data_IF_927615672582
#
_entry.id   IF_927615672582
#
_cell.length_a   1.000
_cell.length_b   1.000
_cell.length_c   1.000
_cell.angle_alpha   90.00
_cell.angle_beta   90.00
_cell.angle_gamma   90.00
#
_symmetry.space_group_name_H-M   'P 1'
#
loop_
_entity.id
_entity.type
_entity.pdbx_description
1 polymer ?
#
# COMPACT_ATOMS: atom_id res chain seq x y z
N UNK A 1 -29.52 -40.70 -9.19
CA UNK A 1 -28.83 -39.54 -9.32
C UNK A 1 -27.17 -39.38 -9.00
N UNK A 2 -26.38 -40.06 -9.62
CA UNK A 2 -25.30 -40.06 -9.03
C UNK A 2 -24.15 -38.38 -9.13
N UNK A 3 -23.84 -38.05 -8.04
CA UNK A 3 -22.81 -37.29 -7.94
C UNK A 3 -22.01 -37.26 -7.92
N UNK A 4 -21.16 -36.74 -9.60
CA UNK A 4 -20.00 -36.14 -9.88
C UNK A 4 -19.17 -35.82 -9.03
N UNK A 5 -17.99 -36.33 -7.76
CA UNK A 5 -17.03 -35.75 -7.35
C UNK A 5 -16.36 -35.44 -8.37
N UNK A 6 -15.74 -33.95 -8.45
CA UNK A 6 -14.41 -33.47 -9.39
C UNK A 6 -13.36 -34.22 -8.80
N UNK A 7 -12.78 -34.67 -7.65
CA UNK A 7 -11.43 -34.75 -7.13
C UNK A 7 -11.63 -35.45 -5.67
N UNK A 8 -10.87 -36.48 -5.64
CA UNK A 8 -11.09 -37.15 -4.46
C UNK A 8 -10.09 -36.41 -3.13
N UNK A 9 -9.99 -35.07 -3.45
CA UNK A 9 -9.51 -34.21 -2.65
C UNK A 9 -10.22 -32.67 -2.84
N UNK A 10 -10.47 -32.32 -1.44
CA UNK A 10 -10.48 -30.75 -1.67
C UNK A 10 -9.66 -29.66 -2.27
N UNK A 11 -9.84 -28.72 -3.53
CA UNK A 11 -9.12 -28.09 -3.79
C UNK A 11 -8.83 -27.02 -3.10
N UNK A 12 -9.73 -26.25 -1.67
CA UNK A 12 -9.16 -25.54 -0.78
C UNK A 12 -8.30 -26.02 0.42
N UNK A 13 -8.82 -26.90 1.00
CA UNK A 13 -7.94 -27.47 2.26
C UNK A 13 -6.70 -28.94 1.78
N UNK A 14 -7.08 -29.41 0.63
CA UNK A 14 -5.73 -30.91 0.61
C UNK A 14 -7.00 -32.00 1.20
N UNK A 15 -8.10 -31.98 1.68
CA UNK A 15 -8.31 -32.95 2.52
C UNK A 15 -8.73 -33.91 1.84
N UNK A 16 -8.82 -35.53 1.87
CA UNK A 16 -9.20 -36.39 1.07
C UNK A 16 -10.53 -36.58 1.34
N UNK A 17 -11.84 -35.95 0.55
CA UNK A 17 -12.92 -36.79 0.11
C UNK A 17 -13.07 -37.91 0.69
N UNK A 18 -13.97 -38.44 1.49
CA UNK A 18 -14.94 -39.57 1.00
C UNK A 18 -15.97 -39.51 0.39
N UNK A 19 -16.88 -40.91 -0.53
CA UNK A 19 -17.61 -40.62 -1.40
C UNK A 19 -19.00 -40.32 -0.50
N UNK A 20 -18.80 -40.49 0.92
CA UNK A 20 -19.81 -40.57 1.86
C UNK A 20 -19.59 -39.13 2.62
N UNK A 21 -19.09 -38.14 2.56
CA UNK A 21 -18.92 -36.76 2.58
C UNK A 21 -20.07 -36.27 1.67
N UNK A 22 -20.68 -35.21 2.89
CA UNK A 22 -21.85 -34.44 1.69
C UNK A 22 -21.37 -33.72 0.51
N UNK A 23 -22.39 -32.34 0.66
CA UNK A 23 -22.14 -31.33 -0.52
C UNK A 23 -21.03 -30.46 -0.03
N UNK A 24 -20.25 -30.02 0.75
CA UNK A 24 -19.06 -29.30 1.37
C UNK A 24 -18.60 -30.12 2.21
N UNK A 25 -17.17 -29.99 1.96
CA UNK A 25 -15.94 -29.88 2.18
C UNK A 25 -15.91 -29.91 4.15
N UNK A 26 -15.66 -31.21 5.35
CA UNK A 26 -16.00 -31.03 6.10
C UNK A 26 -14.88 -30.46 7.62
N UNK A 27 -13.97 -30.16 6.48
CA UNK A 27 -13.13 -29.20 7.49
C UNK A 27 -13.00 -27.83 6.88
N UNK A 28 -13.08 -27.10 5.61
CA UNK A 28 -13.53 -25.97 5.27
C UNK A 28 -14.47 -25.50 4.76
N UNK A 29 -15.43 -26.04 4.83
CA UNK A 29 -16.90 -26.14 4.16
C UNK A 29 -16.90 -25.52 2.91
N UNK A 30 -16.13 -25.54 1.88
CA UNK A 30 -15.69 -25.45 0.42
C UNK A 30 -16.51 -26.90 -0.21
N UNK A 31 -17.46 -26.25 -1.46
CA UNK A 31 -18.53 -27.50 -2.49
C UNK A 31 -17.83 -27.85 -2.82
N UNK A 32 -18.04 -29.28 -2.84
CA UNK A 32 -17.34 -30.62 -3.56
C UNK A 32 -18.20 -31.19 -4.45
N UNK A 33 -19.60 -30.82 -4.71
CA UNK A 33 -20.42 -31.18 -6.04
C UNK A 33 -20.16 -30.53 -7.03
N UNK A 34 -20.38 -30.73 -8.11
CA UNK A 34 -20.08 -29.97 -9.11
C UNK A 34 -20.40 -28.59 -9.24
N UNK A 35 -22.41 -29.10 -9.64
CA UNK A 35 -23.07 -27.78 -9.34
C UNK A 35 -22.78 -26.85 -8.65
N UNK A 36 -22.42 -26.56 -7.67
CA UNK A 36 -22.48 -26.08 -6.20
C UNK A 36 -21.30 -25.65 -6.03
N UNK A 37 -20.20 -26.00 -6.39
CA UNK A 37 -18.89 -25.50 -6.79
C UNK A 37 -18.65 -24.28 -7.92
N UNK A 38 -19.51 -24.53 -9.24
CA UNK A 38 -19.96 -23.99 -9.86
C UNK A 38 -20.09 -22.65 -9.95
N UNK A 39 -21.35 -22.73 -9.05
CA UNK A 39 -22.37 -21.36 -8.27
C UNK A 39 -21.52 -20.74 -7.49
N UNK A 40 -20.37 -21.43 -6.53
CA UNK A 40 -19.60 -20.72 -5.79
C UNK A 40 -18.36 -20.07 -6.48
N UNK A 41 -17.81 -20.44 -7.11
CA UNK A 41 -16.97 -19.68 -7.85
C UNK A 41 -17.59 -18.58 -8.73
N UNK A 42 -19.22 -19.04 -8.79
CA UNK A 42 -19.47 -17.29 -9.79
C UNK A 42 -20.12 -16.42 -8.57
N UNK A 43 -20.40 -16.58 -7.62
CA UNK A 43 -20.53 -15.55 -6.33
C UNK A 43 -19.57 -15.18 -6.17
N UNK A 44 -18.05 -15.96 -5.66
CA UNK A 44 -16.78 -15.14 -5.58
C UNK A 44 -16.41 -14.70 -6.53
N UNK A 45 -16.22 -14.84 -7.49
CA UNK A 45 -15.66 -13.89 -8.71
C UNK A 45 -16.34 -12.58 -8.45
N UNK A 46 -17.74 -12.49 -8.68
CA UNK A 46 -18.51 -11.51 -8.52
C UNK A 46 -18.58 -10.42 -7.42
N UNK A 47 -18.06 -11.07 -6.66
CA UNK A 47 -17.84 -10.58 -5.25
C UNK A 47 -16.64 -10.27 -5.01
N UNK A 48 -15.51 -10.82 -5.50
CA UNK A 48 -13.99 -10.30 -5.62
C UNK A 48 -14.11 -9.18 -6.83
N UNK A 49 -14.73 -9.14 -7.89
CA UNK A 49 -14.66 -8.16 -8.44
C UNK A 49 -15.31 -6.92 -8.26
N UNK A 50 -16.31 -6.73 -7.31
CA UNK A 50 -17.12 -6.00 -6.68
C UNK A 50 -16.30 -5.04 -5.72
N UNK A 51 -15.36 -6.20 -5.10
CA UNK A 51 -14.19 -5.37 -4.40
C UNK A 51 -12.79 -5.14 -4.28
N UNK A 52 -12.92 -5.31 -5.84
CA UNK A 52 -11.53 -4.81 -6.42
C UNK A 52 -12.07 -3.19 -6.91
N UNK A 53 -13.51 -3.17 -7.78
CA UNK A 53 -13.78 -2.08 -8.53
C UNK A 53 -14.37 -0.77 -7.21
N UNK A 54 -14.92 -1.26 -6.06
CA UNK A 54 -15.15 -0.21 -5.31
C UNK A 54 -14.02 -0.21 -3.85
N UNK A 55 -12.53 -0.40 -4.42
CA UNK A 55 -11.31 0.27 -3.48
C UNK A 55 -10.80 -1.10 -2.40
N UNK A 56 -11.55 -1.92 -2.67
CA UNK A 56 -10.97 -3.02 -1.35
C UNK A 56 -9.98 -4.15 -1.78
N UNK A 57 -9.24 -3.93 -3.36
CA UNK A 57 -8.07 -3.95 -3.94
C UNK A 57 -6.71 -3.54 -2.92
N UNK A 58 -7.26 -2.40 -2.08
CA UNK A 58 -6.15 -1.84 -1.34
C UNK A 58 -5.64 -2.18 -0.09
N UNK A 59 -6.83 -3.32 0.47
CA UNK A 59 -6.74 -3.21 1.36
C UNK A 59 -6.54 -5.51 1.96
N UNK A 60 -5.85 -5.57 3.36
CA UNK A 60 -5.24 -6.49 3.55
C UNK A 60 -6.62 -8.08 3.41
N UNK A 61 -6.64 -8.94 3.40
CA UNK A 61 -7.85 -9.69 3.90
C UNK A 61 -8.32 -9.62 4.56
N UNK A 62 -7.24 -9.34 5.71
CA UNK A 62 -8.00 -9.07 7.33
C UNK A 62 -8.56 -8.05 7.55
N UNK A 63 -8.02 -6.97 6.63
CA UNK A 63 -8.81 -5.73 7.19
C UNK A 63 -10.23 -5.78 5.95
N UNK A 64 -10.56 -6.72 5.09
CA UNK A 64 -11.80 -6.85 4.24
C UNK A 64 -12.42 -7.47 5.48
N UNK A 65 -12.16 -8.60 6.01
CA UNK A 65 -12.86 -9.57 6.67
C UNK A 65 -13.52 -8.28 8.00
N UNK A 66 -12.85 -7.17 8.56
CA UNK A 66 -13.29 -6.61 9.79
C UNK A 66 -14.16 -5.74 9.03
N UNK A 67 -13.84 -4.88 8.07
CA UNK A 67 -14.96 -4.09 7.66
C UNK A 67 -16.49 -4.62 7.19
N UNK A 68 -16.22 -6.30 7.02
CA UNK A 68 -17.37 -6.66 6.62
C UNK A 68 -18.00 -7.41 7.67
N UNK A 69 -17.21 -7.91 8.51
CA UNK A 69 -17.95 -8.06 10.08
C UNK A 69 -18.91 -7.05 10.78
N UNK A 70 -18.25 -5.39 10.96
CA UNK A 70 -18.61 -4.41 11.39
C UNK A 70 -19.83 -4.09 10.68
N UNK A 71 -20.14 -3.94 9.13
CA UNK A 71 -21.30 -4.08 8.43
C UNK A 71 -22.09 -4.59 9.17
N UNK A 72 -21.72 -5.82 8.67
CA UNK A 72 -22.74 -7.33 9.58
C UNK A 72 -23.51 -7.11 10.41
N UNK A 73 -22.81 -6.73 11.45
CA UNK A 73 -22.90 -6.55 13.08
C UNK A 73 -23.85 -5.56 12.95
N UNK A 74 -23.90 -3.93 12.65
CA UNK A 74 -24.70 -2.92 12.71
C UNK A 74 -26.00 -3.44 11.96
N UNK A 75 -25.92 -4.08 10.97
CA UNK A 75 -27.16 -4.60 9.91
C UNK A 75 -28.12 -5.64 10.85
N UNK A 76 -27.21 -6.35 11.87
CA UNK A 76 -27.91 -6.98 12.46
C UNK A 76 -28.52 -6.06 13.49
N UNK A 77 -27.96 -5.52 14.19
CA UNK A 77 -28.68 -4.50 14.87
C UNK A 77 -30.01 -3.70 14.48
N UNK A 78 -29.80 -3.27 13.49
CA UNK A 78 -30.97 -2.90 12.96
C UNK A 78 -31.98 -3.40 13.03
N UNK A 79 -31.70 -5.22 12.72
CA UNK A 79 -32.56 -6.00 12.72
C UNK A 79 -33.48 -6.53 14.11
N UNK A 80 -32.54 -6.72 14.95
CA UNK A 80 -32.90 -7.12 16.33
C UNK A 80 -33.23 -5.96 17.64
N UNK A 81 -32.46 -5.03 16.99
CA UNK A 81 -33.22 -3.47 17.60
C UNK A 81 -33.79 -2.53 16.85
N UNK A 82 -35.09 -2.85 17.28
CA UNK A 82 -36.28 -2.02 17.06
C UNK A 82 -35.51 -0.78 17.65
N UNK A 83 -35.67 0.23 17.04
CA UNK A 83 -35.60 1.90 17.51
C UNK A 83 -35.57 2.45 18.96
N UNK A 84 -34.89 2.12 19.73
CA UNK A 84 -34.88 2.97 21.26
C UNK A 84 -33.75 3.96 20.97
N UNK A 85 -34.09 5.15 20.05
CA UNK A 85 -33.74 6.55 19.95
C UNK A 85 -33.98 6.98 21.21
N UNK A 86 -33.29 6.97 22.20
CA UNK A 86 -33.39 8.19 22.93
C UNK A 86 -32.31 9.04 22.73
N UNK A 87 -32.55 9.56 21.91
CA UNK A 87 -31.85 11.17 21.89
C UNK A 87 -32.20 11.72 22.54
N UNK A 88 -31.23 12.06 23.77
CA UNK A 88 -31.74 12.86 24.44
C UNK A 88 -31.28 14.27 24.23
N UNK A 89 -32.65 15.18 23.64
CA UNK A 89 -32.62 16.12 22.79
C UNK A 89 -31.77 17.14 24.00
N UNK A 90 -30.77 18.03 23.78
CA UNK A 90 -29.52 19.01 23.85
C UNK A 90 -30.36 20.00 23.73
N UNK A 91 -31.32 20.25 25.00
CA UNK A 91 -31.66 22.33 25.23
C UNK A 91 -30.38 22.75 25.14
N UNK A 92 -31.17 23.93 24.44
CA UNK A 92 -30.12 25.21 24.67
C UNK A 92 -30.42 26.17 26.14
N UNK A 93 -29.15 26.27 26.32
CA UNK A 93 -28.46 27.18 27.69
C UNK A 93 -29.05 28.59 27.49
N UNK A 94 -29.27 29.29 29.11
CA UNK A 94 -28.82 30.42 29.72
C UNK A 94 -29.50 30.36 31.25
N UNK A 95 -28.88 31.11 31.98
CA UNK A 95 -27.64 31.58 32.07
C UNK A 95 -27.22 32.11 33.92
N UNK A 96 -25.91 32.38 33.78
CA UNK A 96 -25.29 31.83 35.04
C UNK A 96 -25.85 32.74 36.55
N UNK A 97 -25.44 32.90 37.38
CA UNK A 97 -25.26 32.84 38.97
C UNK A 97 -24.35 32.20 40.10
N UNK A 98 -23.76 33.21 40.34
CA UNK A 98 -22.69 32.96 41.49
C UNK A 98 -22.85 32.49 42.84
N UNK A 99 -22.16 31.83 43.55
CA UNK A 99 -20.88 31.90 44.23
C UNK A 99 -20.93 30.84 45.69
N UNK A 100 -19.87 30.37 46.03
CA UNK A 100 -19.65 29.34 47.07
C UNK A 100 -19.59 30.07 48.42
N UNK A 101 -18.84 29.25 49.78
CA UNK A 101 -17.81 28.10 50.04
C UNK A 101 -18.11 26.98 50.70
N UNK A 102 -16.78 26.28 50.89
CA UNK A 102 -16.81 24.68 51.61
C UNK A 102 -15.85 24.99 52.64
N UNK A 103 -16.20 24.43 53.78
CA UNK A 103 -14.64 23.15 54.18
C UNK A 103 -15.26 21.95 55.49
N UNK A 104 -14.56 21.17 55.78
CA UNK A 104 -14.42 19.69 55.09
C UNK A 104 -14.17 18.66 56.79
N UNK A 105 -15.01 17.60 56.68
CA UNK A 105 -14.44 15.91 57.52
C UNK A 105 -14.60 15.01 57.02
N UNK A 106 -13.34 14.46 56.99
CA UNK A 106 -12.92 13.77 57.21
C UNK A 106 -13.29 11.81 57.71
N UNK A 107 -12.39 11.07 56.90
CA UNK A 107 -12.22 9.76 57.11
C UNK A 107 -12.69 8.54 58.69
N UNK A 108 -13.29 7.58 58.18
CA UNK A 108 -13.14 6.36 58.42
C UNK A 108 -14.30 5.39 58.21
N UNK A 109 -14.02 4.05 57.65
CA UNK A 109 -13.02 2.99 58.61
C UNK A 109 -13.23 1.64 57.42
N UNK A 110 -12.13 1.20 57.58
CA UNK A 110 -11.61 -0.39 57.53
C UNK A 110 -12.05 -1.58 55.96
N UNK A 111 -10.99 -2.02 55.99
CA UNK A 111 -10.21 -3.24 54.74
C UNK A 111 -11.20 -4.71 55.22
N UNK A 112 -10.64 -5.71 54.73
CA UNK A 112 -9.76 -6.08 53.32
C UNK A 112 -9.67 -6.81 51.88
N UNK A 113 -8.64 -6.94 51.47
CA UNK A 113 -8.76 -7.77 50.13
C UNK A 113 -9.00 -9.50 50.03
N UNK A 114 -9.31 -10.25 49.13
CA UNK A 114 -8.24 -11.19 48.95
C UNK A 114 -8.25 -11.44 47.17
N UNK A 115 -7.38 -11.68 46.71
CA UNK A 115 -6.78 -12.30 45.65
C UNK A 115 -6.36 -13.44 46.23
N UNK A 116 -5.90 -15.23 45.53
CA UNK A 116 -5.43 -15.72 44.58
C UNK A 116 -6.85 -16.49 44.03
N UNK A 117 -5.64 -17.32 42.48
CA UNK A 117 -5.67 -18.70 42.49
C UNK A 117 -4.92 -18.62 40.91
N UNK A 118 -3.80 -19.45 40.87
CA UNK A 118 -3.00 -20.03 39.91
C UNK A 118 -2.61 -21.47 40.21
N UNK A 119 -3.47 -22.33 39.21
CA UNK A 119 -2.82 -24.14 39.08
C UNK A 119 -3.16 -23.92 37.32
N UNK A 120 -2.05 -24.45 36.39
CA UNK A 120 -1.31 -25.28 35.86
C UNK A 120 -1.78 -26.00 34.46
N UNK A 121 -1.00 -26.36 33.59
CA UNK A 121 -1.08 -27.50 32.75
C UNK A 121 0.30 -28.42 32.30
N UNK A 122 -0.09 -29.68 32.14
CA UNK A 122 1.33 -30.16 32.54
C UNK A 122 1.87 -30.61 31.04
N UNK A 123 3.10 -31.21 31.61
CA UNK A 123 4.40 -31.71 30.20
C UNK A 123 3.95 -33.04 30.25
N UNK A 124 4.26 -33.10 28.97
CA UNK A 124 4.57 -35.10 28.12
C UNK A 124 5.18 -34.87 26.66
N UNK A 125 5.90 -35.14 26.84
CA UNK A 125 6.45 -36.01 25.23
C UNK A 125 6.18 -37.21 24.93
N UNK A 126 6.83 -37.74 23.80
CA UNK A 126 7.43 -38.21 22.94
C UNK A 126 7.84 -38.40 21.73
N UNK A 127 8.55 -38.12 21.42
CA UNK A 127 9.31 -38.26 20.13
C UNK A 127 9.09 -39.22 19.07
N UNK A 128 8.37 -39.38 17.91
CA UNK A 128 9.23 -40.53 16.38
C UNK A 128 9.69 -40.00 15.18
N UNK A 129 10.78 -40.24 14.94
CA UNK A 129 11.18 -40.03 13.49
C UNK A 129 10.79 -41.19 12.28
N UNK A 130 10.25 -40.52 11.23
CA UNK A 130 10.86 -41.73 10.02
C UNK A 130 11.03 -41.03 8.64
N UNK A 131 12.66 -41.48 8.55
CA UNK A 131 13.36 -41.56 7.39
C UNK A 131 12.78 -41.94 6.37
N UNK A 132 12.20 -41.94 5.22
CA UNK A 132 11.67 -42.85 4.30
C UNK A 132 11.98 -42.55 2.74
N UNK A 133 13.59 -42.64 2.20
CA UNK A 133 13.84 -42.14 0.48
C UNK A 133 13.18 -43.20 0.04
N UNK A 134 13.38 -43.06 -1.23
CA UNK A 134 13.24 -43.79 -2.60
C UNK A 134 11.57 -43.48 -3.02
N UNK A 135 11.39 -43.59 -4.98
CA UNK A 135 12.10 -44.02 -5.33
C UNK A 135 11.07 -43.72 -7.03
N UNK A 136 11.51 -43.06 -8.24
CA UNK A 136 10.77 -43.87 -9.29
C UNK A 136 10.06 -42.42 -10.16
N UNK A 137 10.91 -42.13 -10.97
CA UNK A 137 10.14 -41.18 -12.50
C UNK A 137 9.35 -42.29 -13.42
N UNK A 138 8.71 -42.12 -14.64
CA UNK A 138 8.86 -40.49 -15.53
C UNK A 138 7.23 -40.19 -15.76
N UNK A 139 7.44 -39.22 -15.80
CA UNK A 139 7.19 -38.03 -17.25
C UNK A 139 5.90 -38.54 -18.12
N UNK A 140 4.93 -37.95 -18.20
CA UNK A 140 3.84 -38.20 -18.98
C UNK A 140 3.37 -36.75 -19.74
N UNK A 141 3.43 -36.66 -20.69
CA UNK A 141 3.03 -35.41 -21.57
C UNK A 141 2.69 -34.26 -21.50
N UNK A 142 2.86 -33.16 -21.74
CA UNK A 142 2.41 -32.10 -21.49
C UNK A 142 1.64 -31.45 -22.85
N UNK A 143 0.00 -31.51 -23.14
CA UNK A 143 -0.28 -31.18 -23.91
C UNK A 143 -0.35 -29.47 -23.76
N UNK A 144 -0.79 -28.92 -25.11
CA UNK A 144 -0.76 -27.05 -25.19
C UNK A 144 -1.85 -26.32 -24.94
N UNK A 145 -1.73 -25.85 -23.34
CA UNK A 145 -3.35 -25.03 -22.93
C UNK A 145 -3.12 -24.14 -23.93
N UNK A 146 -4.66 -23.66 -24.50
CA UNK A 146 -4.59 -22.41 -25.39
C UNK A 146 -5.32 -21.50 -23.91
N UNK A 147 -5.00 -20.37 -24.21
CA UNK A 147 -5.34 -19.39 -23.25
C UNK A 147 -6.42 -19.00 -23.54
N UNK A 148 -7.75 -18.58 -22.79
CA UNK A 148 -9.00 -17.64 -23.58
C UNK A 148 -8.28 -16.26 -23.51
N UNK A 149 -8.35 -15.58 -24.77
CA UNK A 149 -8.16 -14.27 -25.30
C UNK A 149 -9.01 -13.42 -23.90
N UNK A 150 -8.81 -12.13 -23.20
CA UNK A 150 -8.85 -11.63 -22.82
C UNK A 150 -9.19 -10.37 -23.89
N UNK A 151 -10.66 -10.06 -23.94
CA UNK A 151 -10.65 -9.20 -24.86
C UNK A 151 -11.00 -7.74 -23.86
N UNK A 152 -9.88 -6.68 -24.22
CA UNK A 152 -9.88 -5.62 -23.43
C UNK A 152 -10.66 -4.60 -23.94
N UNK A 153 -11.83 -4.39 -23.20
CA UNK A 153 -13.10 -3.21 -23.72
C UNK A 153 -12.42 -2.11 -22.48
N UNK A 154 -11.65 -1.09 -23.26
CA UNK A 154 -11.30 0.18 -22.84
C UNK A 154 -12.27 1.11 -22.49
N UNK A 155 -12.90 1.64 -21.89
CA UNK A 155 -13.95 2.64 -21.85
C UNK A 155 -13.10 4.06 -21.32
N UNK A 156 -12.72 4.64 -22.04
CA UNK A 156 -12.24 5.91 -22.12
C UNK A 156 -13.23 7.06 -20.68
N UNK A 157 -14.77 6.89 -20.29
CA UNK A 157 -14.72 7.09 -19.57
C UNK A 157 -14.30 6.90 -17.88
N UNK A 158 -14.11 6.05 -17.76
CA UNK A 158 -13.69 5.17 -16.50
C UNK A 158 -12.31 5.41 -16.14
N UNK A 159 -11.38 5.51 -16.82
CA UNK A 159 -10.65 6.07 -17.32
C UNK A 159 -9.79 7.50 -17.00
N UNK A 160 -10.81 8.12 -17.68
CA UNK A 160 -10.48 9.97 -17.41
C UNK A 160 -11.32 10.05 -15.79
N UNK A 161 -12.47 9.44 -15.34
CA UNK A 161 -12.85 9.88 -13.84
C UNK A 161 -12.01 9.28 -13.16
N UNK A 162 -11.30 8.00 -12.88
CA UNK A 162 -10.40 7.26 -11.96
C UNK A 162 -9.11 7.99 -12.34
N UNK A 163 -8.54 8.41 -12.89
CA UNK A 163 -6.95 8.89 -13.27
C UNK A 163 -6.84 9.99 -13.46
N UNK A 164 -8.17 11.09 -14.08
CA UNK A 164 -7.92 12.75 -14.15
C UNK A 164 -6.37 13.41 -12.94
N UNK A 165 -7.05 13.00 -11.80
CA UNK A 165 -5.88 13.85 -10.94
C UNK A 165 -4.35 12.69 -11.32
N UNK A 166 -3.56 11.80 -11.94
CA UNK A 166 -2.36 11.32 -12.12
C UNK A 166 -2.27 11.90 -13.13
N UNK A 167 -3.17 12.41 -14.26
CA UNK A 167 -3.21 12.94 -15.74
C UNK A 167 -2.90 14.22 -15.66
N UNK A 168 -3.50 15.44 -14.61
CA UNK A 168 -3.55 16.36 -14.53
C UNK A 168 -1.59 16.48 -13.40
N UNK A 169 -2.09 15.93 -12.67
CA UNK A 169 -0.22 15.99 -12.07
C UNK A 169 0.78 15.62 -13.12
N UNK A 170 0.83 15.11 -14.26
CA UNK A 170 1.61 14.18 -14.96
C UNK A 170 1.75 15.34 -16.13
N UNK A 171 0.76 16.02 -16.87
CA UNK A 171 0.85 16.94 -18.11
C UNK A 171 1.63 18.29 -16.87
N UNK A 172 1.06 18.84 -15.10
CA UNK A 172 1.70 19.59 -14.81
C UNK A 172 3.02 19.63 -14.62
N UNK A 173 3.46 18.03 -14.15
CA UNK A 173 5.18 17.42 -13.99
C UNK A 173 6.04 17.64 -15.33
N UNK A 174 4.99 17.49 -16.42
CA UNK A 174 5.83 17.50 -17.85
C UNK A 174 5.84 19.16 -18.32
N UNK A 175 5.10 20.12 -18.09
CA UNK A 175 4.79 21.11 -18.37
C UNK A 175 6.22 22.22 -17.23
N UNK A 176 6.30 22.22 -16.15
CA UNK A 176 7.28 22.55 -15.15
C UNK A 176 8.99 21.92 -15.88
N UNK A 177 8.41 20.32 -15.84
CA UNK A 177 9.89 20.09 -16.65
C UNK A 177 10.87 21.09 -17.85
N UNK A 178 9.99 20.70 -18.97
CA UNK A 178 9.84 21.52 -19.92
C UNK A 178 9.94 23.07 -19.40
N UNK A 179 9.25 24.15 -18.84
CA UNK A 179 9.56 25.01 -18.65
C UNK A 179 11.13 25.50 -17.89
N UNK A 180 11.85 24.32 -17.39
CA UNK A 180 12.82 24.49 -16.39
C UNK A 180 13.90 23.92 -17.35
N UNK A 181 13.76 22.83 -18.81
CA UNK A 181 14.72 22.97 -19.36
C UNK A 181 15.04 23.93 -20.85
N UNK A 182 13.54 24.69 -20.84
CA UNK A 182 13.66 25.85 -21.79
C UNK A 182 14.29 27.08 -21.37
N UNK A 183 14.39 27.06 -20.12
CA UNK A 183 14.55 28.05 -19.10
C UNK A 183 16.56 28.09 -19.13
N UNK A 184 16.98 27.17 -19.30
CA UNK A 184 18.86 26.71 -19.82
C UNK A 184 19.37 27.10 -20.89
N UNK A 185 18.16 27.27 -22.17
CA UNK A 185 18.54 27.42 -23.04
C UNK A 185 18.43 28.98 -23.45
N UNK A 186 16.99 29.13 -23.21
CA UNK A 186 16.25 31.12 -23.52
C UNK A 186 16.93 31.76 -21.99
N UNK A 187 16.80 31.22 -21.30
CA UNK A 187 17.93 32.25 -20.27
C UNK A 187 19.48 32.24 -19.90
N UNK A 188 20.12 31.18 -20.78
CA UNK A 188 20.89 31.22 -20.26
C UNK A 188 22.39 32.08 -20.46
N UNK A 189 21.82 33.36 -20.99
CA UNK A 189 22.87 34.82 -20.74
C UNK A 189 22.73 35.22 -18.72
N UNK A 190 21.54 35.10 -18.24
CA UNK A 190 21.54 34.84 -16.88
C UNK A 190 21.76 33.53 -15.99
N UNK A 191 23.22 33.25 -15.88
CA UNK A 191 23.05 31.95 -15.20
C UNK A 191 22.75 31.64 -13.62
N UNK A 192 22.91 32.88 -12.83
CA UNK A 192 22.01 32.91 -11.82
C UNK A 192 20.66 32.63 -12.03
N UNK A 193 19.73 32.96 -12.58
CA UNK A 193 18.63 33.11 -12.82
C UNK A 193 18.35 31.76 -12.89
N UNK A 194 18.90 30.59 -14.42
CA UNK A 194 19.07 29.71 -14.29
C UNK A 194 19.25 28.50 -13.72
N UNK A 195 20.31 28.91 -13.24
CA UNK A 195 20.38 27.75 -11.79
C UNK A 195 19.22 27.97 -11.01
N UNK A 196 18.62 29.37 -10.54
CA UNK A 196 17.66 29.60 -9.35
C UNK A 196 16.47 28.57 -9.72
N UNK A 197 15.95 28.66 -10.70
CA UNK A 197 14.76 27.40 -11.84
C UNK A 197 14.88 26.82 -11.48
N UNK A 198 15.94 26.15 -12.43
CA UNK A 198 16.23 24.63 -12.29
C UNK A 198 16.62 24.10 -10.43
N UNK A 199 16.80 24.32 -10.02
CA UNK A 199 17.11 24.32 -8.36
C UNK A 199 15.75 24.28 -7.76
N UNK A 200 15.06 24.83 -8.09
CA UNK A 200 13.42 25.15 -7.77
C UNK A 200 12.60 23.92 -8.04
N UNK A 201 12.94 24.27 -9.61
CA UNK A 201 11.97 22.87 -10.14
C UNK A 201 12.53 21.73 -9.57
N UNK A 202 13.83 21.36 -9.06
CA UNK A 202 14.31 20.17 -8.47
C UNK A 202 13.88 19.94 -7.22
N UNK A 203 14.17 21.53 -5.98
CA UNK A 203 13.46 21.23 -4.83
C UNK A 203 12.13 20.66 -4.95
N UNK A 204 11.42 21.33 -5.86
CA UNK A 204 9.69 21.08 -5.92
C UNK A 204 9.27 19.34 -5.68
N UNK A 205 9.84 18.89 -7.07
CA UNK A 205 10.26 17.53 -7.50
C UNK A 205 10.51 16.13 -6.28
N UNK A 206 11.53 16.88 -5.35
CA UNK A 206 12.19 16.03 -4.34
C UNK A 206 11.27 15.73 -3.40
N UNK A 207 10.71 17.57 -3.01
CA UNK A 207 9.88 17.64 -1.82
C UNK A 207 8.72 17.14 -2.12
N UNK A 208 7.64 17.17 -3.00
CA UNK A 208 6.66 16.67 -3.72
C UNK A 208 6.37 14.88 -4.02
N UNK A 209 7.94 14.33 -4.11
CA UNK A 209 8.12 13.25 -4.17
C UNK A 209 7.84 12.43 -2.93
N UNK A 210 9.07 12.77 -2.01
CA UNK A 210 9.08 12.76 -0.68
C UNK A 210 7.56 12.99 0.19
N UNK A 211 6.52 13.94 -0.25
CA UNK A 211 5.21 14.23 0.71
C UNK A 211 4.55 12.89 -0.05
N UNK A 212 4.04 13.17 -1.36
CA UNK A 212 3.49 12.18 -1.90
C UNK A 212 3.37 10.55 -1.77
N UNK A 213 4.96 9.73 -1.38
CA UNK A 213 5.38 8.54 -1.18
C UNK A 213 4.47 8.47 0.02
N UNK A 214 4.40 9.36 0.99
CA UNK A 214 3.77 9.13 2.75
C UNK A 214 2.44 8.61 2.27
N UNK A 215 1.73 8.75 1.38
CA UNK A 215 0.23 8.24 0.72
C UNK A 215 0.72 7.12 -0.20
N UNK A 216 0.10 6.14 0.94
CA UNK A 216 -0.39 4.85 -0.49
C UNK A 216 -0.98 4.88 -1.85
N UNK A 217 -2.09 5.51 -1.87
CA UNK A 217 -2.39 5.52 -3.06
C UNK A 217 -1.92 6.45 -4.52
N UNK A 218 -0.84 7.41 -3.46
CA UNK A 218 0.14 8.51 -4.34
C UNK A 218 1.31 7.88 -4.75
N UNK A 219 1.62 6.58 -4.25
CA UNK A 219 3.42 6.46 -4.18
C UNK A 219 3.07 6.29 -6.15
N UNK A 220 2.83 5.69 -6.95
CA UNK A 220 3.51 5.75 -8.60
C UNK A 220 3.39 7.03 -8.69
N UNK A 221 2.72 8.24 -8.65
CA UNK A 221 2.82 9.48 -8.82
C UNK A 221 4.53 10.00 -7.96
N UNK A 222 4.25 9.77 -7.01
CA UNK A 222 5.85 10.10 -5.99
C UNK A 222 7.09 9.42 -6.58
N UNK A 223 7.18 7.89 -7.37
CA UNK A 223 7.97 7.52 -7.79
C UNK A 223 8.03 8.24 -9.24
N UNK A 224 7.12 8.30 -10.05
CA UNK A 224 7.43 9.21 -10.95
C UNK A 224 8.14 10.91 -10.87
N UNK A 225 7.35 11.18 -9.56
CA UNK A 225 8.48 12.79 -9.55
C UNK A 225 9.81 12.36 -8.94
N UNK A 226 9.68 11.42 -8.66
CA UNK A 226 11.08 10.99 -8.07
C UNK A 226 11.97 10.97 -8.64
N UNK A 227 11.21 10.12 -9.91
CA UNK A 227 12.46 9.92 -11.26
C UNK A 227 12.90 10.99 -11.60
N UNK A 228 11.83 12.22 -12.28
CA UNK A 228 11.84 13.77 -12.32
C UNK A 228 13.10 13.81 -11.85
N UNK A 229 12.99 14.16 -10.81
CA UNK A 229 14.20 14.92 -9.09
C UNK A 229 15.50 14.25 -9.21
N UNK A 230 15.66 12.73 -9.68
CA UNK A 230 16.94 12.31 -10.23
C UNK A 230 16.93 12.48 -11.26
N UNK A 231 16.57 12.73 -12.55
CA UNK A 231 16.35 13.06 -13.45
C UNK A 231 17.31 14.79 -13.91
N UNK A 232 16.73 15.66 -12.94
CA UNK A 232 17.27 16.81 -12.64
C UNK A 232 18.76 16.97 -12.10
N UNK A 233 19.37 16.14 -11.47
CA UNK A 233 20.29 15.93 -10.59
C UNK A 233 21.59 16.39 -11.33
N UNK A 234 21.77 15.86 -12.55
CA UNK A 234 22.93 16.57 -12.96
C UNK A 234 22.55 17.78 -13.95
N UNK A 235 21.41 18.05 -14.30
CA UNK A 235 21.14 19.29 -14.71
C UNK A 235 21.66 20.08 -13.56
N UNK A 236 20.73 19.78 -12.89
CA UNK A 236 21.56 21.05 -11.56
C UNK A 236 23.01 21.27 -11.02
N UNK A 237 23.57 20.56 -11.37
CA UNK A 237 25.28 20.09 -11.62
C UNK A 237 26.11 21.18 -12.37
N UNK A 238 24.65 21.06 -13.67
CA UNK A 238 25.58 21.33 -14.74
C UNK A 238 24.98 23.23 -14.85
N UNK A 239 23.85 23.71 -14.17
CA UNK A 239 23.71 24.96 -14.02
C UNK A 239 24.58 25.62 -12.99
N UNK A 240 24.99 24.74 -11.72
CA UNK A 240 25.89 25.71 -10.87
C UNK A 240 27.34 25.44 -11.58
N UNK A 241 27.80 24.53 -12.34
CA UNK A 241 28.93 24.78 -12.80
C UNK A 241 28.87 26.12 -13.69
N UNK A 242 27.86 26.53 -14.37
CA UNK A 242 27.91 27.93 -15.59
C UNK A 242 27.52 28.94 -14.42
N UNK A 243 27.11 29.15 -13.63
CA UNK A 243 26.75 29.84 -12.26
C UNK A 243 28.50 30.15 -11.92
N UNK A 244 29.23 29.09 -11.58
CA UNK A 244 30.33 29.17 -11.11
C UNK A 244 31.36 29.63 -11.78
N UNK A 245 31.11 29.94 -13.29
CA UNK A 245 32.34 30.68 -14.43
C UNK A 245 31.86 31.73 -14.20
N UNK A 246 30.54 32.29 -14.09
CA UNK A 246 30.44 33.34 -14.26
C UNK A 246 30.96 34.25 -12.73
N UNK A 247 31.52 33.89 -11.60
CA UNK A 247 31.77 34.09 -10.71
C UNK A 247 33.55 34.23 -10.67
N UNK A 248 33.27 35.37 -9.32
CA UNK A 248 34.90 35.52 -9.38
C UNK A 248 35.83 33.73 -8.11
N UNK A 249 35.46 32.84 -8.50
CA UNK A 249 35.26 32.15 -7.23
C UNK A 249 36.21 31.09 -7.95
N UNK A 250 37.93 30.67 -7.78
CA UNK A 250 38.69 29.78 -9.16
C UNK A 250 38.38 28.78 -8.37
N UNK A 251 37.24 27.87 -8.83
CA UNK A 251 37.02 26.21 -8.46
C UNK A 251 37.19 25.51 -9.71
N UNK A 252 38.26 24.52 -10.03
CA UNK A 252 38.64 23.62 -10.51
C UNK A 252 37.81 22.95 -11.13
N UNK A 253 37.83 22.77 -12.77
CA UNK A 253 36.56 21.80 -13.14
C UNK A 253 36.40 20.27 -12.41
N UNK A 254 37.89 19.92 -12.13
CA UNK A 254 37.09 18.25 -11.09
C UNK A 254 36.73 18.54 -9.80
N UNK A 255 36.99 19.80 -9.10
CA UNK A 255 36.22 19.81 -8.09
C UNK A 255 35.27 20.07 -8.18
N UNK A 256 34.02 20.89 -9.29
CA UNK A 256 32.80 21.33 -9.66
C UNK A 256 32.34 19.41 -10.32
N UNK A 257 32.95 18.76 -10.69
CA UNK A 257 32.74 17.51 -11.25
C UNK A 257 32.65 16.63 -9.89
N UNK A 258 33.63 16.56 -8.57
CA UNK A 258 33.37 16.04 -7.49
C UNK A 258 32.31 16.10 -6.67
N UNK A 259 32.19 17.46 -6.54
CA UNK A 259 30.90 17.66 -5.67
C UNK A 259 29.37 17.53 -6.56
N UNK A 260 29.29 17.78 -7.49
CA UNK A 260 28.17 16.79 -8.58
C UNK A 260 28.49 15.89 -8.38
N UNK A 261 28.92 14.89 -8.59
CA UNK A 261 28.72 13.43 -8.74
C UNK A 261 29.01 13.26 -6.55
N UNK A 262 29.51 13.72 -5.71
CA UNK A 262 29.38 13.45 -4.74
C UNK A 262 27.24 13.83 -4.47
N UNK A 263 27.06 15.05 -5.11
CA UNK A 263 25.63 15.35 -4.24
C UNK A 263 24.42 14.50 -5.25
N UNK A 264 25.04 13.93 -6.29
CA UNK A 264 24.19 12.66 -7.07
C UNK A 264 24.22 11.37 -6.19
N UNK A 265 25.42 10.91 -5.67
CA UNK A 265 25.44 9.70 -4.90
C UNK A 265 24.80 10.05 -3.49
N UNK A 266 24.55 10.81 -2.59
CA UNK A 266 24.04 11.23 -1.35
C UNK A 266 22.87 10.83 -1.91
N UNK A 267 22.30 12.02 -3.07
CA UNK A 267 20.56 11.80 -3.22
C UNK A 267 19.86 10.15 -3.48
N UNK A 268 20.59 10.20 -4.35
CA UNK A 268 20.22 8.40 -5.15
C UNK A 268 20.60 7.10 -3.97
N UNK A 269 21.53 7.50 -3.46
CA UNK A 269 21.30 6.68 -1.98
C UNK A 269 20.47 6.89 -1.31
N UNK A 270 20.20 8.08 -0.74
CA UNK A 270 18.92 8.39 0.10
C UNK A 270 17.88 7.98 -0.87
N UNK A 271 17.68 8.22 -1.82
CA UNK A 271 16.16 7.22 -2.52
C UNK A 271 16.17 5.81 -3.11
N UNK A 272 17.18 5.56 -2.72
CA UNK A 272 17.35 4.02 -2.54
C UNK A 272 17.06 3.46 -1.32
N UNK A 273 17.61 3.84 -0.46
CA UNK A 273 16.94 3.89 1.15
C UNK A 273 15.43 3.88 1.07
N UNK A 274 14.79 5.34 1.31
CA UNK A 274 13.59 5.98 1.20
C UNK A 274 12.38 4.70 0.63
N UNK A 275 12.88 4.34 -0.69
CA UNK A 275 11.57 3.93 -1.59
C UNK A 275 12.14 2.68 -2.09
N UNK A 276 13.20 2.32 -1.32
CA UNK A 276 13.73 0.74 -1.54
C UNK A 276 13.47 0.20 -3.08
N UNK A 277 13.90 1.07 -3.97
CA UNK A 277 14.15 0.79 -5.23
C UNK A 277 15.81 0.49 -5.63
N UNK A 278 15.79 -0.52 -6.32
CA UNK A 278 17.10 -1.13 -6.67
C UNK A 278 18.33 0.37 -7.20
N UNK A 279 17.23 0.77 -8.46
CA UNK A 279 17.81 1.04 -9.21
C UNK A 279 19.05 2.41 -9.25
N UNK A 280 17.95 3.36 -7.98
CA UNK A 280 18.88 4.18 -7.28
C UNK A 280 20.43 4.09 -6.85
N UNK A 281 20.32 2.77 -6.12
CA UNK A 281 21.21 2.23 -5.36
C UNK A 281 22.35 2.36 -6.93
N UNK A 282 22.21 1.71 -7.77
CA UNK A 282 23.07 1.63 -8.74
C UNK A 282 23.63 2.86 -9.77
N UNK A 283 22.58 3.50 -9.41
CA UNK A 283 22.90 4.98 -9.72
C UNK A 283 24.07 6.24 -8.85
N UNK A 284 23.74 5.42 -7.59
CA UNK A 284 24.43 6.66 -6.31
C UNK A 284 26.24 5.52 -6.52
N UNK A 285 26.04 4.25 -6.95
CA UNK A 285 27.50 3.53 -7.34
C UNK A 285 28.03 4.31 -8.06
N UNK A 286 27.12 4.50 -9.32
CA UNK A 286 27.56 5.31 -10.89
C UNK A 286 28.23 6.43 -10.58
N UNK A 287 27.67 7.21 -9.77
CA UNK A 287 28.38 8.82 -9.27
C UNK A 287 29.29 9.06 -8.89
N UNK A 288 30.15 7.77 -8.44
CA UNK A 288 31.26 7.92 -7.70
C UNK A 288 32.38 7.15 -8.43
N UNK A 289 32.04 6.83 -9.58
CA UNK A 289 33.02 6.08 -10.54
C UNK A 289 33.35 6.78 -11.66
#
# INVERSE_FOLDING_TARGET
MTQAYLSSTCDCCGLTIRPESGEDCPRCNYPISYNKEERFLEFSLRDLQRVSDYGGANLTVSGLIGRYSKRLNYLRQLKFGGVSSSFAAIQPAMPLEQRPPVPPVRQSEIAPVPSPILWQMPVGRPSTSVSGMNTGVPSAEEAPQQSPRRVFSFSWKSFMVDQAITIIGLLGAFLILMGALSSVVTIGGNPMLSFLIVFSVHAFFGIAGVVAYRFANFRMIARIYSGIYVLLVPLVGFTGYTLLLGSQIPLSVPTVIAIAATYAAIVYVMLAIYQGFPIFGYLGSMALI
#
